data_IF_788199203265
#
_entry.id   IF_788199203265
#
_cell.length_a   1.000
_cell.length_b   1.000
_cell.length_c   1.000
_cell.angle_alpha   90.00
_cell.angle_beta   90.00
_cell.angle_gamma   90.00
#
_symmetry.space_group_name_H-M   'P 1'
#
loop_
_entity.id
_entity.type
_entity.pdbx_description
1 polymer ?
#
# COMPACT_ATOMS: atom_id res chain seq x y z
N UNK A 1 -18.89 7.25 11.22
CA UNK A 1 -18.14 8.22 9.87
C UNK A 1 -19.09 8.22 9.00
N UNK A 2 -19.62 9.45 8.90
CA UNK A 2 -20.37 9.27 7.51
C UNK A 2 -19.96 8.72 5.92
N UNK A 3 -20.88 7.93 4.98
CA UNK A 3 -20.32 7.45 3.73
C UNK A 3 -20.25 8.34 2.66
N UNK A 4 -20.92 9.13 2.54
CA UNK A 4 -20.30 10.76 1.66
C UNK A 4 -19.24 11.24 2.18
N UNK A 5 -18.57 11.42 2.94
CA UNK A 5 -17.79 11.69 3.57
C UNK A 5 -16.53 11.35 3.50
N UNK A 6 -16.52 9.45 3.23
CA UNK A 6 -15.26 8.53 3.02
C UNK A 6 -15.46 9.04 1.25
N UNK A 7 -16.30 8.58 0.91
CA UNK A 7 -16.22 8.87 -0.52
C UNK A 7 -15.56 10.18 -1.11
N UNK A 8 -16.19 11.45 -0.48
CA UNK A 8 -15.80 12.36 -0.62
C UNK A 8 -13.87 12.67 -0.72
N UNK A 9 -13.44 12.32 0.78
CA UNK A 9 -11.89 11.99 1.00
C UNK A 9 -11.48 11.17 0.20
N UNK A 10 -11.88 10.25 -0.34
CA UNK A 10 -11.12 9.15 -1.54
C UNK A 10 -11.18 10.10 -2.85
N UNK A 11 -11.86 10.70 -3.39
CA UNK A 11 -12.06 11.26 -4.68
C UNK A 11 -10.90 12.77 -4.42
N UNK A 12 -10.84 13.17 -3.29
CA UNK A 12 -10.04 14.31 -3.37
C UNK A 12 -8.09 13.59 -3.16
N UNK A 13 -8.15 12.60 -2.34
CA UNK A 13 -7.09 12.02 -2.75
C UNK A 13 -6.50 11.37 -3.95
N UNK A 14 -7.59 10.77 -4.95
CA UNK A 14 -7.19 10.21 -5.65
C UNK A 14 -6.90 11.33 -6.80
N UNK A 15 -7.34 12.64 -7.20
CA UNK A 15 -7.31 14.06 -7.83
C UNK A 15 -5.66 14.65 -7.23
N UNK A 16 -5.57 14.32 -6.49
CA UNK A 16 -4.27 14.42 -6.04
C UNK A 16 -2.82 13.94 -6.04
N UNK A 17 -3.21 12.50 -6.32
CA UNK A 17 -2.52 11.70 -7.43
C UNK A 17 -2.39 11.46 -8.91
N UNK A 18 -4.04 11.73 -9.22
CA UNK A 18 -4.15 11.58 -10.72
C UNK A 18 -3.26 13.31 -11.34
N UNK A 19 -3.08 14.18 -10.81
CA UNK A 19 -1.79 15.00 -10.79
C UNK A 19 -0.55 15.19 -10.65
N UNK A 20 -0.09 14.13 -10.18
CA UNK A 20 1.27 13.94 -10.19
C UNK A 20 1.59 13.12 -11.78
N UNK A 21 2.06 13.74 -12.24
CA UNK A 21 2.53 13.49 -13.79
C UNK A 21 3.91 12.63 -13.37
N UNK A 22 3.78 11.12 -13.11
CA UNK A 22 4.43 9.79 -13.07
C UNK A 22 5.52 10.37 -14.66
N UNK A 23 6.50 10.22 -14.18
CA UNK A 23 7.60 10.42 -15.32
C UNK A 23 7.49 8.75 -16.24
N UNK A 24 6.54 9.24 -17.54
CA UNK A 24 6.24 7.55 -17.98
C UNK A 24 7.41 8.01 -19.05
N UNK A 25 8.15 6.89 -19.59
CA UNK A 25 8.67 7.18 -20.90
C UNK A 25 7.57 7.36 -21.81
N UNK A 26 8.38 8.28 -22.46
CA UNK A 26 6.83 8.59 -24.01
C UNK A 26 6.35 7.69 -24.63
N UNK A 27 5.43 7.52 -24.68
CA UNK A 27 4.60 6.16 -25.25
C UNK A 27 4.92 6.78 -26.75
N UNK A 28 5.18 5.80 -27.44
CA UNK A 28 5.71 6.48 -28.67
C UNK A 28 4.07 6.56 -29.96
N UNK A 29 3.41 7.36 -29.89
CA UNK A 29 2.23 7.39 -30.76
C UNK A 29 2.49 6.77 -32.10
N UNK A 30 2.06 5.43 -32.11
CA UNK A 30 2.08 5.04 -33.39
C UNK A 30 0.45 5.23 -33.81
N UNK A 31 0.48 5.43 -35.37
CA UNK A 31 -0.53 5.48 -36.00
C UNK A 31 -1.67 4.85 -35.78
N UNK A 32 -3.24 5.04 -35.71
CA UNK A 32 -4.25 3.81 -35.88
C UNK A 32 -3.75 3.35 -37.42
N UNK A 33 -3.28 1.94 -37.49
CA UNK A 33 -2.99 0.91 -38.23
C UNK A 33 -4.75 0.69 -38.29
N UNK A 34 -5.27 0.72 -39.44
CA UNK A 34 -6.59 0.49 -40.33
C UNK A 34 -6.20 -0.96 -40.73
N UNK A 35 -6.22 -2.18 -39.98
CA UNK A 35 -6.14 -3.51 -40.29
C UNK A 35 -6.74 -4.27 -39.25
N UNK A 36 -7.46 -5.46 -39.42
CA UNK A 36 -7.64 -6.69 -38.89
C UNK A 36 -6.86 -6.52 -37.15
N UNK A 37 -7.84 -6.96 -36.38
CA UNK A 37 -7.24 -6.56 -35.09
C UNK A 37 -6.35 -7.06 -34.00
N UNK A 38 -5.44 -6.32 -34.08
CA UNK A 38 -3.84 -6.93 -33.23
C UNK A 38 -3.61 -6.42 -32.17
N UNK A 39 -4.49 -6.25 -31.36
CA UNK A 39 -4.79 -5.95 -30.08
C UNK A 39 -3.88 -6.60 -29.05
N UNK A 40 -4.08 -8.23 -28.84
CA UNK A 40 -3.74 -8.70 -28.04
C UNK A 40 -2.28 -9.46 -28.06
N UNK A 41 -1.47 -8.69 -29.26
CA UNK A 41 -0.17 -9.35 -29.51
C UNK A 41 0.78 -7.72 -28.78
N UNK A 42 0.34 -6.70 -29.43
CA UNK A 42 1.04 -5.51 -28.56
C UNK A 42 0.47 -5.65 -26.91
N UNK A 43 0.02 -5.97 -26.10
CA UNK A 43 -0.26 -6.03 -25.03
C UNK A 43 0.62 -6.80 -24.43
N UNK A 44 1.20 -7.99 -24.99
CA UNK A 44 1.65 -9.01 -24.31
C UNK A 44 3.29 -8.86 -24.51
N UNK A 45 3.98 -8.14 -25.81
CA UNK A 45 4.94 -7.78 -25.64
C UNK A 45 5.02 -6.93 -24.84
N UNK A 46 4.52 -5.62 -24.50
CA UNK A 46 4.39 -4.64 -23.97
C UNK A 46 4.66 -5.31 -22.26
N UNK A 47 3.86 -6.12 -21.62
CA UNK A 47 3.71 -6.40 -20.43
C UNK A 47 4.75 -7.57 -20.15
N UNK A 48 5.39 -8.36 -21.08
CA UNK A 48 6.60 -8.63 -21.08
C UNK A 48 7.91 -7.81 -21.03
N UNK A 49 7.88 -6.53 -21.56
CA UNK A 49 9.05 -5.78 -21.14
C UNK A 49 9.23 -4.85 -19.94
N UNK A 50 7.84 -4.77 -19.26
CA UNK A 50 8.10 -4.04 -18.21
C UNK A 50 8.00 -5.17 -17.05
N UNK A 51 7.41 -6.30 -17.42
CA UNK A 51 7.76 -7.62 -16.05
C UNK A 51 8.90 -7.99 -15.54
N UNK A 52 9.82 -7.70 -16.13
CA UNK A 52 11.19 -8.14 -16.06
C UNK A 52 12.07 -6.68 -15.56
N UNK A 53 11.88 -5.91 -15.39
CA UNK A 53 12.92 -5.13 -14.64
C UNK A 53 12.12 -5.17 -13.08
N UNK A 54 13.29 -5.66 -12.69
CA UNK A 54 13.54 -6.10 -10.59
C UNK A 54 13.82 -4.56 -10.36
N UNK A 55 13.01 -3.86 -9.88
CA UNK A 55 13.19 -2.38 -9.29
C UNK A 55 14.32 -2.72 -8.05
N UNK A 56 14.82 -1.73 -8.14
CA UNK A 56 16.28 -1.66 -7.54
C UNK A 56 16.06 -1.54 -6.25
N UNK A 57 15.79 -2.67 -5.22
CA UNK A 57 15.53 -2.53 -3.96
C UNK A 57 16.66 -2.69 -2.82
N UNK A 58 16.76 -1.51 -1.71
CA UNK A 58 18.25 -1.68 -1.46
C UNK A 58 18.23 -2.84 -0.44
N UNK A 59 19.67 -3.48 -0.23
CA UNK A 59 19.49 -4.93 0.22
C UNK A 59 19.20 -4.83 1.62
N UNK A 60 18.46 -5.74 2.27
CA UNK A 60 17.74 -5.94 3.06
C UNK A 60 18.46 -6.55 4.28
N UNK A 61 19.03 -5.52 5.38
CA UNK A 61 20.31 -6.19 6.10
C UNK A 61 20.12 -7.49 6.22
N UNK A 62 20.58 -8.16 6.46
CA UNK A 62 20.82 -9.98 7.42
C UNK A 62 20.94 -9.49 9.03
N UNK A 63 19.75 -9.98 9.79
CA UNK A 63 20.66 -9.81 10.84
C UNK A 63 20.45 -11.17 11.38
N UNK A 64 21.65 -11.53 12.38
CA UNK A 64 21.56 -13.10 12.85
C UNK A 64 20.00 -13.78 13.56
N UNK A 65 19.81 -15.02 13.72
CA UNK A 65 18.29 -15.48 13.77
C UNK A 65 18.59 -15.40 15.41
N UNK A 66 17.47 -14.98 16.14
CA UNK A 66 17.23 -15.06 17.83
C UNK A 66 17.15 -16.82 18.09
N UNK A 67 18.19 -17.28 18.04
CA UNK A 67 18.21 -18.75 18.60
C UNK A 67 17.55 -18.68 20.51
N UNK A 68 16.63 -18.83 20.75
CA UNK A 68 16.03 -19.06 21.82
C UNK A 68 14.75 -19.42 21.84
N UNK A 69 13.34 -19.30 23.28
CA UNK A 69 12.36 -19.21 22.97
C UNK A 69 11.96 -18.38 22.80
N UNK A 70 10.26 -18.36 22.02
CA UNK A 70 10.02 -16.55 21.58
C UNK A 70 9.87 -16.08 23.23
N UNK A 71 9.91 -14.81 22.99
CA UNK A 71 9.61 -14.08 24.22
C UNK A 71 8.33 -13.81 24.59
N UNK A 72 8.16 -14.28 25.04
CA UNK A 72 6.22 -13.90 25.71
C UNK A 72 5.88 -12.30 25.78
N UNK A 73 4.70 -11.91 25.09
CA UNK A 73 4.50 -10.60 24.47
C UNK A 73 4.07 -10.04 26.76
N UNK A 74 4.73 -8.99 27.10
CA UNK A 74 4.16 -9.16 28.69
C UNK A 74 3.28 -7.46 28.38
N UNK A 75 2.18 -7.63 29.53
CA UNK A 75 1.53 -6.45 29.58
C UNK A 75 2.08 -5.61 29.44
N UNK A 76 3.10 -5.00 30.43
CA UNK A 76 3.81 -3.68 30.11
C UNK A 76 4.31 -3.28 28.33
N UNK A 77 5.14 -4.60 27.87
CA UNK A 77 5.32 -3.92 25.99
C UNK A 77 3.76 -3.76 25.75
N UNK A 78 2.56 -4.28 25.94
CA UNK A 78 1.27 -4.16 25.14
C UNK A 78 0.80 -2.41 25.37
N UNK A 79 1.11 -1.66 26.69
CA UNK A 79 0.68 -0.75 27.20
C UNK A 79 1.35 0.20 26.34
N UNK A 80 2.71 -0.28 26.52
CA UNK A 80 3.67 0.71 25.87
C UNK A 80 3.12 1.18 24.67
N UNK A 81 3.25 -0.34 23.72
CA UNK A 81 2.66 -0.04 21.97
C UNK A 81 1.49 0.14 21.90
N UNK A 82 0.90 0.70 22.65
CA UNK A 82 -0.85 0.65 22.71
C UNK A 82 -0.72 2.44 23.21
N UNK A 83 0.36 2.48 24.18
CA UNK A 83 0.05 4.92 24.32
C UNK A 83 0.59 5.14 22.73
N UNK A 84 1.48 4.59 22.27
CA UNK A 84 2.49 5.11 21.01
C UNK A 84 1.49 5.16 19.77
N UNK A 85 0.50 4.44 19.91
CA UNK A 85 -0.31 4.46 18.66
C UNK A 85 -1.23 6.11 18.75
N UNK A 86 -1.04 6.58 17.34
CA UNK A 86 -2.02 7.94 17.23
C UNK A 86 -3.64 7.25 16.38
N UNK A 87 -4.36 7.99 17.10
CA UNK A 87 -5.28 7.84 16.60
C UNK A 87 -5.99 8.45 15.17
N UNK A 88 -6.65 7.31 14.37
CA UNK A 88 -7.47 7.80 13.40
C UNK A 88 -6.52 8.10 12.11
N UNK A 89 -5.25 6.89 12.35
CA UNK A 89 -3.85 6.84 11.33
C UNK A 89 -3.92 5.12 10.56
N UNK A 90 -3.98 4.21 11.43
CA UNK A 90 -3.91 2.98 11.05
C UNK A 90 -5.28 2.27 11.67
N UNK A 91 -6.44 2.02 10.61
CA UNK A 91 -7.55 1.30 11.03
C UNK A 91 -7.27 -0.31 10.28
N UNK A 92 -6.88 -1.28 11.23
CA UNK A 92 -7.29 -2.32 10.13
C UNK A 92 -8.10 -3.06 9.53
N UNK A 93 -8.11 -3.90 9.00
CA UNK A 93 -9.33 -4.57 7.90
C UNK A 93 -10.68 -4.97 8.90
N UNK A 94 -10.73 -4.93 10.33
CA UNK A 94 -11.69 -5.26 11.13
C UNK A 94 -12.19 -3.95 11.38
N UNK A 95 -11.71 -2.60 10.67
CA UNK A 95 -11.95 -1.13 11.39
C UNK A 95 -12.35 -0.88 12.94
N UNK A 96 -11.48 -1.30 13.50
CA UNK A 96 -11.37 -0.88 14.81
C UNK A 96 -10.29 -0.12 15.07
N UNK A 97 -10.91 1.31 15.57
CA UNK A 97 -10.09 2.42 15.76
C UNK A 97 -9.15 2.15 16.88
N UNK A 98 -8.25 2.85 17.10
CA UNK A 98 -6.77 2.97 18.28
C UNK A 98 -7.88 3.07 19.25
N UNK A 99 -8.59 4.05 19.41
CA UNK A 99 -9.71 4.30 20.51
C UNK A 99 -10.59 3.41 21.09
N UNK A 100 -10.87 2.79 20.65
CA UNK A 100 -11.59 1.65 20.67
C UNK A 100 -11.21 0.27 21.68
N UNK A 101 -9.82 0.30 20.85
CA UNK A 101 -8.84 -0.89 21.43
C UNK A 101 -8.17 -0.30 22.70
N UNK A 102 -7.70 1.40 22.68
CA UNK A 102 -7.30 1.52 24.06
C UNK A 102 -8.02 1.92 25.64
N UNK A 103 -9.77 1.65 25.05
CA UNK A 103 -10.64 1.82 26.34
C UNK A 103 -11.22 0.61 26.91
N UNK A 104 -11.19 -0.59 25.37
CA UNK A 104 -11.19 -2.38 25.72
C UNK A 104 -10.07 -2.57 27.05
N UNK A 105 -9.04 -2.27 26.67
CA UNK A 105 -8.04 -3.01 27.96
C UNK A 105 -7.63 -2.52 29.30
N UNK A 106 -8.95 -1.36 29.87
CA UNK A 106 -8.75 -1.36 31.31
C UNK A 106 -9.96 -2.04 31.84
N UNK A 107 -9.59 -3.21 32.27
CA UNK A 107 -10.48 -3.82 33.25
C UNK A 107 -9.21 -5.05 33.80
#
# INVERSE_FOLDING_TARGET
>A
MDRKMVLNRWRTYFEGVSTIEFGHPSIPSSSPVHGPVQEITVERTYFEGVSTIEFGHPSIPSSSPVHGPVQEITVEEVEAALKKMKPGKSTGPDDLAADILKSKFWY
#
